data_IF_160614234772
#
_entry.id   IF_160614234772
#
_cell.length_a   1.000
_cell.length_b   1.000
_cell.length_c   1.000
_cell.angle_alpha   90.00
_cell.angle_beta   90.00
_cell.angle_gamma   90.00
#
_symmetry.space_group_name_H-M   'P 1'
#
loop_
_entity.id
_entity.type
_entity.pdbx_description
1 polymer ?
#
# COMPACT_ATOMS: atom_id res chain seq x y z
N UNK A 1 9.12 16.64 6.92
CA UNK A 1 7.70 16.69 7.65
C UNK A 1 7.94 16.44 8.86
N UNK A 2 7.06 16.98 9.54
CA UNK A 2 6.25 16.78 11.46
C UNK A 2 5.67 15.77 10.96
N UNK A 3 5.11 14.98 11.94
CA UNK A 3 4.28 13.33 12.55
C UNK A 3 2.68 14.24 12.17
N UNK A 4 2.51 15.85 12.67
CA UNK A 4 1.42 16.35 12.12
C UNK A 4 1.31 16.40 10.53
N UNK A 5 1.86 16.09 9.38
CA UNK A 5 1.73 15.91 8.22
C UNK A 5 1.13 14.75 7.51
N UNK A 6 0.69 14.04 7.98
CA UNK A 6 0.53 12.68 7.44
C UNK A 6 -0.83 12.99 6.23
N UNK A 7 -1.15 12.20 5.50
CA UNK A 7 -2.37 12.05 4.75
C UNK A 7 -3.75 12.55 5.54
N UNK A 8 -4.67 13.66 4.60
CA UNK A 8 -5.89 14.16 5.76
C UNK A 8 -6.69 13.74 4.13
N UNK A 9 -7.98 13.50 4.55
CA UNK A 9 -9.07 13.70 4.44
C UNK A 9 -9.57 14.65 4.93
N UNK A 10 -10.73 15.57 3.83
CA UNK A 10 -12.05 16.31 3.99
C UNK A 10 -13.22 16.00 3.66
N UNK A 11 -14.22 15.83 5.21
CA UNK A 11 -15.38 15.42 4.46
C UNK A 11 -16.19 16.14 3.64
N UNK A 12 -17.12 15.80 3.35
CA UNK A 12 -17.69 17.03 2.61
C UNK A 12 -18.48 17.98 3.78
N UNK A 13 -18.46 19.31 3.25
CA UNK A 13 -18.79 20.77 4.47
C UNK A 13 -18.32 20.66 5.31
N UNK A 14 -16.73 20.04 6.06
CA UNK A 14 -16.17 20.03 6.80
C UNK A 14 -14.89 21.38 6.42
N UNK A 15 -14.13 22.14 6.93
CA UNK A 15 -12.72 22.57 6.77
C UNK A 15 -11.67 21.88 7.49
N UNK A 16 -12.35 20.95 7.98
CA UNK A 16 -11.37 20.43 9.34
C UNK A 16 -11.16 19.13 8.82
N UNK A 17 -9.40 19.39 8.26
CA UNK A 17 -9.28 17.90 7.89
C UNK A 17 -8.56 16.73 8.93
N UNK A 18 -8.83 15.37 8.34
CA UNK A 18 -8.91 14.43 9.08
C UNK A 18 -8.09 13.50 8.72
N UNK A 19 -6.80 13.25 9.56
CA UNK A 19 -5.68 12.24 9.15
C UNK A 19 -6.19 11.08 9.02
N UNK A 20 -5.52 10.48 8.33
CA UNK A 20 -6.21 9.50 7.64
C UNK A 20 -4.73 8.42 7.20
N UNK A 21 -3.69 9.22 7.48
CA UNK A 21 -2.37 8.09 7.80
C UNK A 21 -1.28 8.57 8.62
N UNK A 22 -0.54 7.49 9.21
CA UNK A 22 0.69 7.53 9.60
C UNK A 22 1.86 8.49 9.16
N UNK A 23 2.08 8.41 7.82
CA UNK A 23 3.02 8.92 6.97
C UNK A 23 2.52 9.33 5.63
N UNK A 24 3.07 10.61 4.53
CA UNK A 24 3.10 10.79 3.58
C UNK A 24 3.95 9.76 2.57
N UNK A 25 3.41 8.13 2.69
CA UNK A 25 3.76 7.46 1.64
C UNK A 25 3.17 7.11 0.73
N UNK A 26 3.68 5.95 0.07
CA UNK A 26 2.67 5.44 -0.87
C UNK A 26 1.43 5.10 -0.83
N UNK A 27 0.12 5.01 -1.28
CA UNK A 27 -0.67 4.47 -0.90
C UNK A 27 -2.51 4.63 -2.13
N UNK A 28 -3.15 4.22 -1.78
CA UNK A 28 -4.00 3.36 -2.38
C UNK A 28 -5.58 3.56 -1.78
N UNK A 29 -6.49 3.53 -2.24
CA UNK A 29 -7.85 2.88 -1.75
C UNK A 29 -8.61 2.01 -2.71
N UNK A 30 -8.97 1.06 -1.78
CA UNK A 30 -9.52 -0.08 -1.47
C UNK A 30 -11.36 -0.67 -0.70
N UNK A 31 -12.07 -0.90 -1.18
CA UNK A 31 -13.00 -1.49 -1.08
C UNK A 31 -12.83 -2.60 0.13
N UNK A 32 -13.46 -2.04 1.66
CA UNK A 32 -13.11 -3.13 2.62
C UNK A 32 -14.31 -4.01 2.87
N UNK A 33 -14.02 -5.31 3.29
CA UNK A 33 -14.42 -6.04 3.39
C UNK A 33 -16.02 -5.89 3.69
N UNK A 34 -16.54 -5.49 4.08
CA UNK A 34 -18.06 -4.85 4.44
C UNK A 34 -18.70 -3.69 3.37
N UNK A 35 -17.96 -3.37 2.23
CA UNK A 35 -17.70 -2.15 1.55
C UNK A 35 -18.24 -1.11 1.94
N UNK A 36 -16.92 -1.09 2.54
CA UNK A 36 -16.40 0.66 3.07
C UNK A 36 -15.34 1.00 2.43
N UNK A 37 -15.35 2.44 2.21
CA UNK A 37 -14.50 3.02 1.48
C UNK A 37 -12.83 3.45 2.59
N UNK A 38 -11.63 2.04 2.03
CA UNK A 38 -10.59 2.11 2.80
C UNK A 38 -9.20 3.03 1.82
N UNK A 39 -8.80 3.99 3.18
CA UNK A 39 -7.66 4.61 2.37
C UNK A 39 -6.42 2.94 3.31
N UNK A 40 -5.44 2.86 1.98
CA UNK A 40 -4.32 1.92 2.19
C UNK A 40 -3.26 2.08 2.34
N UNK A 41 -2.09 2.17 2.70
CA UNK A 41 -0.87 2.91 2.76
C UNK A 41 0.08 2.73 3.50
N UNK A 42 1.71 2.34 3.07
CA UNK A 42 3.05 2.34 3.85
C UNK A 42 2.97 2.82 5.50
N UNK A 43 3.09 1.87 6.39
CA UNK A 43 2.99 2.78 7.46
C UNK A 43 4.53 2.32 7.89
N UNK A 44 5.61 3.58 7.10
CA UNK A 44 6.97 3.03 7.10
C UNK A 44 8.06 3.22 8.59
N UNK A 45 7.09 3.70 10.00
CA UNK A 45 7.31 3.93 11.48
C UNK A 45 7.35 2.89 12.14
N UNK A 46 6.38 1.67 11.65
CA UNK A 46 6.00 0.30 11.93
C UNK A 46 6.31 -0.77 11.28
N UNK A 47 6.14 -0.37 10.07
CA UNK A 47 7.41 -1.53 9.16
C UNK A 47 5.47 -2.46 8.68
N UNK A 48 4.57 -1.98 8.35
CA UNK A 48 3.53 -2.47 8.21
C UNK A 48 2.26 -1.58 7.21
N UNK A 49 1.55 -2.27 6.38
CA UNK A 49 0.50 -1.96 5.41
C UNK A 49 -0.46 -1.73 6.53
N UNK A 50 -1.43 -0.64 6.64
CA UNK A 50 -2.26 -0.26 7.21
C UNK A 50 -3.76 0.17 6.65
N UNK A 51 -4.91 0.09 6.92
CA UNK A 51 -6.32 0.52 6.17
C UNK A 51 -7.07 1.22 7.56
N UNK A 52 -7.32 2.12 6.53
CA UNK A 52 -8.33 2.69 7.38
C UNK A 52 -9.74 3.21 6.55
N UNK A 53 -10.87 2.70 7.16
CA UNK A 53 -12.13 3.19 6.91
C UNK A 53 -12.58 5.13 6.91
N UNK A 54 -12.46 5.47 5.51
CA UNK A 54 -12.77 6.92 5.50
C UNK A 54 -13.81 7.32 6.54
N UNK A 55 -15.16 6.76 6.24
CA UNK A 55 -16.16 7.36 6.72
C UNK A 55 -16.56 7.30 8.27
N UNK A 56 -15.59 6.33 9.04
CA UNK A 56 -15.32 5.77 10.27
C UNK A 56 -14.41 6.77 10.74
N UNK A 57 -13.21 7.34 9.84
CA UNK A 57 -12.21 8.39 10.62
C UNK A 57 -12.94 9.29 10.98
N UNK A 58 -12.14 9.76 12.32
CA UNK A 58 -12.17 10.46 12.85
C UNK A 58 -10.69 11.13 13.65
N UNK A 59 -10.93 12.51 13.93
CA UNK A 59 -9.52 12.82 14.15
C UNK A 59 -8.96 12.38 15.49
N UNK A 60 -9.64 11.44 16.39
CA UNK A 60 -8.95 10.58 17.35
C UNK A 60 -8.32 9.57 17.12
N UNK A 61 -8.75 9.22 15.65
CA UNK A 61 -8.44 7.83 15.54
C UNK A 61 -6.86 7.50 15.09
N UNK A 62 -5.77 8.70 14.77
CA UNK A 62 -4.63 8.34 14.49
C UNK A 62 -3.89 8.36 15.92
N UNK A 63 -3.24 7.26 16.47
CA UNK A 63 -2.85 7.09 17.78
C UNK A 63 -1.23 7.09 17.68
N UNK A 64 -0.86 7.71 19.20
CA UNK A 64 0.50 7.29 19.16
C UNK A 64 0.57 6.08 19.72
N UNK A 65 1.73 5.10 18.63
CA UNK A 65 2.17 3.61 19.73
C UNK A 65 3.27 3.81 20.63
N UNK A 66 4.74 4.73 20.07
CA UNK A 66 5.59 5.61 20.77
C UNK A 66 6.41 6.27 20.19
N UNK A 67 6.76 7.10 20.90
CA UNK A 67 8.01 8.53 20.32
C UNK A 67 6.87 9.02 19.29
N UNK A 68 7.56 8.99 17.64
CA UNK A 68 7.02 8.99 16.73
C UNK A 68 6.49 8.43 15.84
N UNK A 69 5.95 7.27 16.52
CA UNK A 69 5.20 6.26 15.79
C UNK A 69 3.79 6.44 15.86
N UNK A 70 3.08 6.27 15.10
CA UNK A 70 1.55 6.40 15.06
C UNK A 70 0.96 5.52 14.01
N UNK A 71 -0.14 5.29 14.63
CA UNK A 71 -1.34 4.62 13.75
C UNK A 71 -2.67 5.09 12.99
N UNK A 72 -3.50 5.18 12.11
CA UNK A 72 -4.27 5.79 12.17
C UNK A 72 -5.48 4.78 12.18
N UNK A 73 -5.07 3.64 11.66
CA UNK A 73 -5.87 2.21 10.74
C UNK A 73 -5.37 1.27 11.40
N UNK A 74 -5.98 -0.09 10.99
CA UNK A 74 -5.93 -1.12 11.33
C UNK A 74 -4.80 -2.11 10.31
N UNK A 75 -3.49 -2.17 10.83
CA UNK A 75 -2.39 -2.84 10.49
C UNK A 75 -3.35 -4.31 9.73
N UNK A 76 -3.08 -4.39 8.89
CA UNK A 76 -3.13 -5.51 7.74
C UNK A 76 -1.94 -6.46 6.96
N UNK A 77 -1.22 -5.93 7.21
CA UNK A 77 0.48 -6.94 6.32
C UNK A 77 1.88 -6.20 6.80
N UNK A 78 2.53 -7.01 7.51
CA UNK A 78 4.04 -6.60 8.15
C UNK A 78 5.08 -6.43 6.79
N UNK A 79 5.79 -5.81 7.31
CA UNK A 79 6.73 -5.96 5.48
C UNK A 79 7.95 -6.71 5.94
N UNK A 80 7.88 -7.63 6.99
CA UNK A 80 8.91 -8.93 7.14
C UNK A 80 8.20 -9.47 6.56
N UNK A 81 6.88 -9.59 6.22
CA UNK A 81 6.47 -10.82 5.56
C UNK A 81 6.46 -11.13 3.87
N UNK A 82 7.24 -9.71 3.37
CA UNK A 82 7.15 -9.39 1.67
C UNK A 82 9.02 -9.36 1.44
N UNK A 83 9.92 -9.03 2.66
CA UNK A 83 10.78 -8.44 2.83
C UNK A 83 11.83 -9.31 3.02
N UNK A 84 11.24 -10.30 4.03
CA UNK A 84 12.32 -11.05 5.28
C UNK A 84 12.88 -9.44 6.48
N UNK A 85 12.47 -8.69 6.56
CA UNK A 85 12.82 -7.59 7.25
C UNK A 85 14.13 -6.64 7.25
N UNK A 86 13.95 -6.73 5.79
CA UNK A 86 15.34 -6.07 5.06
C UNK A 86 15.57 -4.35 4.62
N UNK A 87 14.10 -3.71 4.96
CA UNK A 87 14.43 -2.46 4.05
C UNK A 87 14.06 -2.07 2.74
N UNK A 88 14.40 -3.37 1.97
CA UNK A 88 14.80 -3.13 0.61
C UNK A 88 13.67 -3.21 -0.45
N UNK A 89 12.07 -2.97 -0.01
CA UNK A 89 11.06 -3.30 -0.42
C UNK A 89 10.48 -2.16 -0.53
N UNK A 90 10.14 -1.69 -2.01
CA UNK A 90 9.46 -0.39 -1.98
C UNK A 90 7.73 -1.17 -3.03
N UNK A 91 7.03 -0.31 -2.64
CA UNK A 91 5.34 -0.68 -3.14
C UNK A 91 4.82 0.75 -3.48
N UNK A 92 4.01 0.03 -4.84
CA UNK A 92 2.85 1.32 -5.26
C UNK A 92 1.52 0.94 -4.93
N UNK A 93 0.44 1.31 -4.51
CA UNK A 93 -0.74 0.90 -4.33
C UNK A 93 -2.10 1.34 -5.67
N UNK A 94 -2.78 0.31 -6.06
CA UNK A 94 -3.25 0.25 -7.20
C UNK A 94 -4.90 1.14 -6.71
N UNK A 95 -5.67 1.54 -7.38
CA UNK A 95 -7.11 1.44 -6.79
C UNK A 95 -7.86 0.74 -7.31
N UNK A 96 -8.66 -0.52 -6.27
CA UNK A 96 -9.50 -1.26 -6.64
C UNK A 96 -11.03 -0.46 -6.66
N UNK A 97 -10.78 -0.44 -8.28
CA UNK A 97 -12.66 0.27 -8.43
C UNK A 97 -13.91 -0.63 -7.98
N UNK A 98 -13.65 -2.11 -8.91
CA UNK A 98 -15.01 -2.61 -8.57
C UNK A 98 -15.31 -3.47 -7.31
N UNK A 99 -16.34 -2.67 -7.01
CA UNK A 99 -17.19 -3.04 -5.29
C UNK A 99 -17.17 -4.60 -5.23
N UNK A 100 -17.12 -5.41 -6.33
CA UNK A 100 -17.25 -6.89 -6.34
C UNK A 100 -15.52 -7.16 -5.62
N UNK A 101 -14.42 -7.10 -5.71
CA UNK A 101 -13.19 -6.64 -5.60
C UNK A 101 -13.32 -6.21 -4.13
N UNK A 102 -14.61 -6.53 -3.24
CA UNK A 102 -13.90 -6.11 -2.16
C UNK A 102 -13.12 -6.95 -0.76
N UNK A 103 -12.72 -6.18 -0.34
CA UNK A 103 -11.79 -7.04 0.84
C UNK A 103 -10.35 -7.16 0.43
N UNK A 104 -10.11 -6.30 -0.33
CA UNK A 104 -8.84 -6.63 -1.24
C UNK A 104 -7.93 -5.15 -1.82
N UNK A 105 -6.93 -5.45 -1.95
CA UNK A 105 -5.82 -4.29 -2.04
C UNK A 105 -5.41 -4.61 -3.01
N UNK A 106 -4.84 -3.78 -4.06
CA UNK A 106 -3.79 -4.00 -5.20
C UNK A 106 -2.66 -3.46 -4.59
N UNK A 107 -1.46 -4.26 -4.95
CA UNK A 107 -0.34 -3.86 -4.66
C UNK A 107 0.89 -4.12 -5.80
N UNK A 108 1.74 -2.98 -5.78
CA UNK A 108 3.04 -4.03 -6.94
C UNK A 108 3.93 -3.47 -5.76
N UNK A 109 5.22 -4.52 -6.25
CA UNK A 109 6.39 -4.22 -5.53
C UNK A 109 7.50 -3.77 -6.48
N UNK A 110 8.25 -3.11 -5.80
CA UNK A 110 10.05 -3.23 -6.14
C UNK A 110 10.72 -3.05 -5.47
N UNK A 111 12.01 -3.80 -5.68
CA UNK A 111 13.46 -3.93 -4.92
C UNK A 111 14.46 -3.25 -5.28
N UNK A 112 15.37 -2.53 -4.29
CA UNK A 112 16.81 -2.06 -4.89
C UNK A 112 17.62 -3.56 -4.61
N UNK A 113 17.58 -4.22 -3.80
CA UNK A 113 18.46 -5.41 -3.49
C UNK A 113 18.13 -6.72 -2.73
N UNK A 114 17.21 -6.72 -2.27
CA UNK A 114 16.84 -8.64 -2.06
C UNK A 114 15.67 -9.42 -2.86
N UNK A 115 16.31 -10.66 -2.62
CA UNK A 115 16.15 -12.05 -3.21
C UNK A 115 14.44 -12.25 -2.64
N UNK A 116 14.04 -11.75 -1.88
CA UNK A 116 13.07 -12.47 -1.12
C UNK A 116 11.90 -12.30 -2.69
N UNK A 117 10.90 -13.25 -2.26
CA UNK A 117 10.01 -13.73 -2.64
C UNK A 117 8.83 -12.55 -3.41
N UNK A 118 8.63 -11.13 -2.09
CA UNK A 118 8.19 -10.14 -2.46
C UNK A 118 8.85 -9.11 -3.70
N UNK A 119 9.86 -9.38 -4.49
CA UNK A 119 10.56 -8.96 -5.05
C UNK A 119 9.30 -8.72 -6.54
N UNK A 120 9.70 -7.21 -6.88
CA UNK A 120 8.97 -7.09 -8.32
C UNK A 120 7.41 -7.75 -8.22
N UNK A 121 6.56 -7.72 -7.27
CA UNK A 121 5.45 -8.67 -7.56
C UNK A 121 3.74 -7.92 -7.77
N UNK A 122 3.46 -8.70 -8.39
CA UNK A 122 1.95 -7.61 -8.26
C UNK A 122 1.13 -8.40 -7.88
N UNK A 123 0.86 -7.69 -6.57
CA UNK A 123 -0.07 -9.04 -5.90
C UNK A 123 -1.86 -8.16 -5.50
N UNK A 124 -2.61 -9.12 -4.90
CA UNK A 124 -3.73 -8.75 -3.56
C UNK A 124 -3.60 -9.17 -2.65
N UNK A 125 -3.68 -8.03 -1.78
CA UNK A 125 -3.64 -8.06 0.31
C UNK A 125 -4.76 -8.15 0.61
N UNK A 126 -5.38 -9.42 1.22
CA UNK A 126 -6.50 -9.52 2.21
C UNK A 126 -6.28 -8.22 3.46
N UNK A 127 -7.70 -7.32 2.89
CA UNK A 127 -7.74 -6.38 3.77
C UNK A 127 -8.75 -7.19 5.20
N UNK A 128 -8.05 -7.70 6.05
CA UNK A 128 -8.39 -8.23 7.24
C UNK A 128 -7.37 -7.53 8.64
N UNK A 129 -8.09 -7.36 10.12
CA UNK A 129 -6.84 -7.06 11.01
C UNK A 129 -6.12 -8.64 10.89
N UNK A 130 -4.62 -7.98 10.83
CA UNK A 130 -3.66 -8.65 10.96
C UNK A 130 -3.55 -9.57 12.68
N UNK A 131 -3.89 -8.63 13.32
CA UNK A 131 -4.10 -9.03 14.96
C UNK A 131 -4.89 -10.40 15.42
N UNK A 132 -6.03 -10.74 13.97
CA UNK A 132 -6.79 -11.30 13.86
C UNK A 132 -6.60 -13.27 13.16
N UNK A 133 -5.95 -12.73 12.53
CA UNK A 133 -5.05 -13.73 11.64
C UNK A 133 -4.64 -12.95 10.77
N UNK A 134 -3.50 -14.12 9.52
CA UNK A 134 -2.42 -13.07 8.83
C UNK A 134 -3.34 -13.50 7.54
N UNK A 135 -3.04 -11.79 7.16
CA UNK A 135 -4.01 -12.07 5.57
C UNK A 135 -3.64 -12.66 4.39
N UNK A 136 -4.42 -12.96 3.63
CA UNK A 136 -3.91 -13.76 2.64
C UNK A 136 -3.22 -12.64 1.44
N UNK A 137 -2.61 -13.30 1.08
CA UNK A 137 -1.92 -12.49 -0.16
C UNK A 137 -1.90 -13.68 -1.61
N UNK A 138 -2.48 -12.77 -2.45
CA UNK A 138 -2.23 -13.74 -4.11
C UNK A 138 -1.38 -12.55 -5.13
N UNK A 139 -0.09 -13.98 -5.00
CA UNK A 139 0.23 -13.43 -6.53
C UNK A 139 -0.14 -13.55 -7.54
N UNK A 140 -0.58 -12.32 -8.47
CA UNK A 140 -1.04 -12.33 -9.92
C UNK A 140 0.12 -12.27 -10.95
N UNK A 141 1.29 -12.01 -10.75
CA UNK A 141 2.74 -12.33 -11.61
C UNK A 141 4.05 -11.33 -11.11
N UNK A 142 5.27 -11.52 -11.66
CA UNK A 142 5.62 -10.48 -11.49
C UNK A 142 6.00 -9.45 -12.63
N UNK A 143 6.36 -8.25 -12.11
CA UNK A 143 6.41 -7.05 -12.68
C UNK A 143 8.13 -7.19 -13.92
N UNK A 144 8.35 -7.86 -13.51
CA UNK A 144 9.95 -8.04 -14.63
C UNK A 144 10.78 -7.08 -14.56
N UNK A 145 10.45 -6.33 -13.19
CA UNK A 145 12.00 -5.27 -13.52
C UNK A 145 13.08 -5.12 -12.59
N UNK A 146 14.20 -4.77 -13.17
CA UNK A 146 15.22 -4.42 -12.85
C UNK A 146 15.81 -3.24 -12.07
N UNK A 147 16.07 -3.14 -10.90
CA UNK A 147 16.25 -1.88 -10.65
C UNK A 147 17.24 -1.18 -10.62
N UNK A 148 17.62 -0.19 -11.39
CA UNK A 148 18.28 0.81 -11.93
C UNK A 148 18.58 2.05 -11.72
N UNK A 149 17.51 3.13 -11.02
CA UNK A 149 17.70 4.21 -10.65
C UNK A 149 15.40 4.09 -10.44
N UNK A 150 15.29 5.46 -9.63
CA UNK A 150 13.77 6.18 -8.79
C UNK A 150 13.05 5.39 -10.50
N UNK A 151 13.25 6.00 -11.88
CA UNK A 151 12.82 5.93 -12.89
C UNK A 151 12.48 4.03 -13.37
N UNK A 152 13.21 2.97 -12.95
CA UNK A 152 12.88 2.23 -13.55
C UNK A 152 12.41 1.33 -12.52
N UNK A 153 11.32 1.61 -11.32
CA UNK A 153 10.66 1.54 -10.40
C UNK A 153 9.51 0.59 -11.09
N UNK A 154 9.08 -0.50 -10.97
CA UNK A 154 7.78 -1.02 -11.58
C UNK A 154 6.34 -0.16 -10.58
N UNK A 155 5.67 0.03 -12.01
CA UNK A 155 4.43 -0.05 -11.82
C UNK A 155 2.99 -0.73 -12.09
N UNK A 156 2.01 -0.86 -11.47
CA UNK A 156 0.91 -1.10 -11.62
C UNK A 156 -0.34 -0.99 -11.21
N UNK A 157 -0.96 -1.04 -12.08
CA UNK A 157 -2.84 -1.06 -12.02
C UNK A 157 -3.97 -1.75 -12.71
N UNK A 158 -5.01 -1.86 -11.97
CA UNK A 158 -5.78 -2.55 -12.32
C UNK A 158 -6.40 -2.08 -13.55
N UNK A 159 -7.61 -2.27 -14.05
CA UNK A 159 -8.40 -2.10 -15.51
C UNK A 159 -9.63 -1.82 -14.08
N UNK A 160 -10.64 -1.04 -14.70
CA UNK A 160 -12.22 -0.59 -14.05
C UNK A 160 -12.68 -1.53 -13.24
N UNK A 161 -12.65 -3.23 -14.18
CA UNK A 161 -13.51 -4.02 -13.55
C UNK A 161 -12.79 -4.90 -12.34
N UNK A 162 -11.16 -4.71 -12.53
CA UNK A 162 -10.33 -5.20 -11.79
C UNK A 162 -9.87 -6.87 -11.99
N UNK A 163 -10.36 -7.10 -13.39
CA UNK A 163 -9.81 -8.16 -13.94
C UNK A 163 -8.69 -8.38 -14.39
N UNK A 164 -7.98 -7.75 -14.89
CA UNK A 164 -6.94 -7.34 -15.19
C UNK A 164 -5.67 -6.24 -14.59
N UNK A 165 -4.45 -6.83 -15.03
CA UNK A 165 -3.70 -5.81 -14.04
C UNK A 165 -2.67 -5.38 -15.12
N UNK A 166 -2.55 -3.54 -15.44
CA UNK A 166 -1.76 -3.78 -16.08
C UNK A 166 -0.38 -2.94 -15.37
N UNK A 167 0.90 -3.83 -15.94
CA UNK A 167 2.06 -3.37 -15.16
C UNK A 167 3.27 -2.99 -16.19
N UNK A 168 3.85 -2.37 -15.38
CA UNK A 168 4.96 -1.36 -16.75
C UNK A 168 6.41 -2.11 -15.83
N UNK A 169 7.22 -2.70 -16.92
CA UNK A 169 8.49 -3.38 -16.50
C UNK A 169 9.31 -3.43 -17.71
N UNK A 170 10.78 -3.46 -17.18
CA UNK A 170 11.94 -3.08 -18.26
C UNK A 170 12.62 -4.88 -18.64
N UNK A 171 12.13 -5.36 -18.06
CA UNK A 171 12.09 -6.89 -18.62
C UNK A 171 13.62 -7.19 -17.75
N UNK A 172 14.06 -6.25 -16.73
CA UNK A 172 15.79 -6.32 -16.66
C UNK A 172 16.79 -5.97 -17.70
N UNK A 173 16.26 -4.98 -18.65
CA UNK A 173 17.19 -4.91 -19.60
C UNK A 173 17.44 -3.07 -19.46
N UNK A 174 18.38 -3.16 -18.49
CA UNK A 174 19.24 -1.50 -18.79
C UNK A 174 19.97 -1.23 -20.52
N UNK A 175 18.86 -0.24 -21.12
CA UNK A 175 19.27 0.32 -22.39
C UNK A 175 19.73 1.63 -22.32
N UNK A 176 20.09 1.74 -20.99
CA UNK A 176 21.08 3.40 -20.97
C UNK A 176 20.33 4.44 -21.27
N UNK A 177 19.30 4.33 -21.21
CA UNK A 177 17.92 5.23 -21.60
C UNK A 177 17.52 6.27 -20.56
N UNK A 178 17.88 5.25 -18.94
CA UNK A 178 17.39 5.62 -17.55
C UNK A 178 15.80 5.58 -17.17
N UNK A 179 14.93 5.01 -18.60
CA UNK A 179 13.88 4.20 -18.77
C UNK A 179 12.94 3.36 -17.39
#
# INVERSE_FOLDING_TARGET
GTVADGPKAFLPNSTDPIRIGADATHSGWAWGPNGEEMYVSQNNRNDWIEAVDIASATTAKCSVISGNSYTCGTKIFPYSALDGGSWGLGMHFGKVYNKAKKGWVFMNTYDTSTAYWGKNQNLFIEINPYATRTSKVVRLGSAYNGYYDYRSEGSGALDFAGDNVWATGNWGIKDGRGD
#
